data_IF_612603341762
#
_entry.id   IF_612603341762
#
_cell.length_a   1.000
_cell.length_b   1.000
_cell.length_c   1.000
_cell.angle_alpha   90.00
_cell.angle_beta   90.00
_cell.angle_gamma   90.00
#
_symmetry.space_group_name_H-M   'P 1'
#
loop_
_entity.id
_entity.type
_entity.pdbx_description
1 polymer ?
#
# COMPACT_ATOMS: atom_id res chain seq x y z
N UNK A 1 -10.63 9.71 -2.69
CA UNK A 1 -11.12 10.66 -2.58
C UNK A 1 -11.31 10.94 -0.88
N UNK A 2 -11.88 10.05 -0.18
CA UNK A 2 -11.89 9.99 0.93
C UNK A 2 -10.77 10.74 1.91
N UNK A 3 -9.25 10.98 1.46
CA UNK A 3 -8.51 11.74 2.09
C UNK A 3 -8.48 13.29 2.24
N UNK A 4 -9.15 13.79 0.82
CA UNK A 4 -9.54 14.56 0.85
C UNK A 4 -10.51 15.30 1.79
N UNK A 5 -11.40 14.61 1.98
CA UNK A 5 -12.99 14.89 3.15
C UNK A 5 -11.94 15.06 4.12
N UNK A 6 -11.01 13.84 4.39
CA UNK A 6 -10.51 14.04 6.07
C UNK A 6 -9.19 15.11 5.78
N UNK A 7 -8.40 15.44 4.85
CA UNK A 7 -7.82 16.79 5.43
C UNK A 7 -8.77 18.16 5.16
N UNK A 8 -9.91 18.08 5.39
CA UNK A 8 -10.88 19.54 5.29
C UNK A 8 -11.53 19.47 6.63
N UNK A 9 -11.94 18.22 7.16
CA UNK A 9 -13.01 17.83 7.99
C UNK A 9 -12.31 16.86 9.32
N UNK A 10 -12.31 16.90 10.55
CA UNK A 10 -11.75 16.13 11.61
C UNK A 10 -12.81 14.98 11.67
N UNK A 11 -14.27 14.95 11.30
CA UNK A 11 -14.72 13.81 11.83
C UNK A 11 -15.61 13.97 10.39
N UNK A 12 -15.48 13.25 9.47
CA UNK A 12 -16.27 13.55 8.19
C UNK A 12 -17.89 12.79 8.38
N UNK A 13 -17.87 11.60 9.22
CA UNK A 13 -18.78 10.80 9.03
C UNK A 13 -19.69 12.00 9.74
N UNK A 14 -19.79 12.77 10.44
CA UNK A 14 -20.32 13.80 10.90
C UNK A 14 -21.17 15.31 10.31
N UNK A 15 -20.90 15.20 8.78
CA UNK A 15 -21.18 16.12 7.99
C UNK A 15 -22.03 15.58 7.10
N UNK A 16 -22.93 17.39 6.98
CA UNK A 16 -24.08 17.21 5.88
C UNK A 16 -23.21 16.65 4.23
N UNK A 17 -23.94 15.88 3.39
CA UNK A 17 -23.38 15.65 2.20
C UNK A 17 -24.88 15.97 1.45
N UNK A 18 -25.08 17.37 0.08
CA UNK A 18 -25.32 16.97 -0.67
C UNK A 18 -24.94 16.37 -2.01
N UNK A 19 -25.80 15.72 -2.43
CA UNK A 19 -25.42 15.06 -3.88
C UNK A 19 -26.91 15.76 -4.91
N UNK A 20 -26.12 15.86 -5.58
CA UNK A 20 -26.58 17.21 -7.02
C UNK A 20 -27.07 15.79 -8.25
N UNK A 21 -28.01 15.29 -8.34
CA UNK A 21 -28.16 14.02 -9.36
C UNK A 21 -29.26 12.96 -8.90
N UNK A 22 -29.19 11.97 -9.55
CA UNK A 22 -30.04 10.45 -9.18
C UNK A 22 -29.29 9.63 -10.41
N UNK A 23 -28.14 9.53 -11.07
CA UNK A 23 -28.43 8.46 -12.04
C UNK A 23 -26.81 7.60 -11.15
N UNK A 24 -26.44 6.56 -12.15
CA UNK A 24 -26.14 5.30 -11.76
C UNK A 24 -24.07 5.61 -10.59
N UNK A 25 -23.82 7.10 -10.90
CA UNK A 25 -22.73 7.86 -10.40
C UNK A 25 -23.28 7.71 -8.70
N UNK A 26 -24.03 8.54 -8.75
CA UNK A 26 -25.13 9.29 -7.51
C UNK A 26 -25.18 8.06 -7.02
N UNK A 27 -25.65 7.18 -7.07
CA UNK A 27 -26.25 5.65 -6.26
C UNK A 27 -24.65 5.26 -5.87
N UNK A 28 -23.41 4.95 -6.77
CA UNK A 28 -22.72 4.26 -6.40
C UNK A 28 -21.48 5.06 -5.06
N UNK A 29 -21.92 6.74 -5.01
CA UNK A 29 -21.08 7.64 -4.21
C UNK A 29 -21.76 7.25 -2.74
N UNK A 30 -23.54 7.28 -3.01
CA UNK A 30 -24.33 7.24 -1.55
C UNK A 30 -23.66 5.86 -0.91
N UNK A 31 -23.73 4.54 -1.45
CA UNK A 31 -23.48 3.41 -1.07
C UNK A 31 -21.55 3.38 -0.55
N UNK A 32 -20.80 4.21 -0.88
CA UNK A 32 -19.60 4.03 -0.52
C UNK A 32 -19.34 5.44 0.70
N UNK A 33 -20.38 6.23 0.96
CA UNK A 33 -20.35 7.27 1.44
C UNK A 33 -21.34 6.48 2.74
N UNK A 34 -22.11 5.52 2.34
CA UNK A 34 -22.74 4.79 3.89
C UNK A 34 -21.90 3.64 4.59
N UNK A 35 -21.24 2.94 3.52
CA UNK A 35 -20.33 2.37 3.84
C UNK A 35 -19.17 2.52 4.68
N UNK A 36 -19.20 3.92 5.17
CA UNK A 36 -17.77 5.06 5.90
C UNK A 36 -18.28 5.57 7.07
N UNK A 37 -19.66 5.04 7.27
CA UNK A 37 -20.43 5.66 7.79
C UNK A 37 -20.98 7.22 7.97
N UNK A 38 -21.00 7.74 7.04
CA UNK A 38 -21.56 8.82 6.38
C UNK A 38 -22.89 8.69 5.92
N UNK A 39 -23.67 9.05 6.47
CA UNK A 39 -25.65 8.43 6.77
C UNK A 39 -26.09 9.77 6.72
N UNK A 40 -25.73 11.16 6.75
CA UNK A 40 -26.74 12.32 6.79
C UNK A 40 -26.51 12.80 5.26
N UNK A 41 -27.04 12.68 4.48
CA UNK A 41 -27.49 12.31 2.91
C UNK A 41 -28.38 13.08 2.47
N UNK A 42 -28.35 13.97 1.64
CA UNK A 42 -29.47 14.90 0.84
C UNK A 42 -29.27 14.61 -0.42
N UNK A 43 -30.26 14.60 -1.57
CA UNK A 43 -30.43 14.71 -2.52
C UNK A 43 -31.33 15.57 -3.28
N UNK A 44 -30.69 16.14 -4.34
CA UNK A 44 -31.37 17.25 -4.78
C UNK A 44 -31.40 16.65 -6.63
N UNK A 45 -32.23 16.47 -7.28
CA UNK A 45 -32.35 16.01 -8.56
C UNK A 45 -33.55 17.03 -9.13
N UNK A 46 -33.61 16.75 -10.89
CA UNK A 46 -34.86 17.65 -11.32
C UNK A 46 -36.11 16.60 -11.28
N UNK A 47 -35.86 15.07 -11.05
CA UNK A 47 -36.94 14.05 -10.68
C UNK A 47 -36.97 13.44 -9.91
N UNK A 48 -38.45 12.95 -9.07
CA UNK A 48 -38.30 12.59 -7.65
C UNK A 48 -38.06 11.45 -7.13
N UNK A 49 -37.27 10.88 -8.39
CA UNK A 49 -36.72 9.03 -8.46
C UNK A 49 -36.28 8.96 -6.86
N UNK A 50 -36.74 7.87 -6.80
CA UNK A 50 -36.43 7.52 -5.43
C UNK A 50 -34.89 6.72 -5.84
N UNK A 51 -33.79 7.43 -4.94
CA UNK A 51 -32.53 6.32 -4.74
C UNK A 51 -32.35 5.45 -3.47
N UNK A 52 -32.96 4.18 -4.35
CA UNK A 52 -32.98 2.83 -3.58
C UNK A 52 -31.41 2.58 -3.20
N UNK A 53 -30.84 2.89 -2.13
CA UNK A 53 -29.76 1.82 -1.43
C UNK A 53 -29.95 0.53 -0.86
N UNK A 54 -29.66 -0.03 -0.60
CA UNK A 54 -29.80 -1.53 -0.11
C UNK A 54 -31.17 -1.24 0.41
N UNK A 55 -31.38 -2.80 0.71
CA UNK A 55 -33.22 -3.06 0.91
C UNK A 55 -33.88 -2.23 2.51
N UNK A 56 -32.96 -1.57 2.94
CA UNK A 56 -32.94 -0.76 4.10
C UNK A 56 -33.20 1.13 4.13
N UNK A 57 -32.75 1.73 3.24
CA UNK A 57 -31.96 2.91 2.88
C UNK A 57 -32.64 3.35 1.53
N UNK A 58 -33.46 4.39 1.48
CA UNK A 58 -34.17 5.45 0.42
C UNK A 58 -33.65 6.91 0.87
N UNK A 59 -33.41 7.74 -0.24
CA UNK A 59 -33.24 8.57 -0.36
C UNK A 59 -34.37 9.15 -1.34
N UNK A 60 -35.23 10.21 -0.65
CA UNK A 60 -36.07 10.83 -1.79
C UNK A 60 -35.99 12.26 -2.45
N UNK A 61 -35.00 12.89 -3.70
CA UNK A 61 -34.46 13.92 -3.86
C UNK A 61 -35.66 14.92 -4.05
N UNK A 62 -35.38 16.11 -3.15
CA UNK A 62 -35.76 17.40 -3.32
C UNK A 62 -35.66 18.24 -4.54
N UNK A 63 -36.54 18.68 -4.98
CA UNK A 63 -36.36 19.46 -6.09
C UNK A 63 -35.29 20.66 -6.37
N UNK A 64 -34.80 20.46 -7.73
CA UNK A 64 -33.57 21.70 -7.87
C UNK A 64 -34.09 23.10 -7.36
N UNK A 65 -35.88 23.44 -7.33
CA UNK A 65 -35.72 25.20 -7.02
C UNK A 65 -35.31 25.37 -5.59
N UNK A 66 -35.50 24.12 -4.72
CA UNK A 66 -34.68 24.26 -3.26
C UNK A 66 -33.28 23.71 -2.86
N UNK A 67 -32.43 23.86 -4.31
CA UNK A 67 -31.30 23.35 -4.06
C UNK A 67 -30.35 24.72 -3.18
N UNK A 68 -31.10 26.24 -3.30
CA UNK A 68 -30.02 27.10 -2.43
C UNK A 68 -30.54 26.93 -1.26
N UNK A 69 -31.58 26.05 -0.86
CA UNK A 69 -31.76 25.59 0.84
C UNK A 69 -31.25 24.85 1.14
N UNK A 70 -30.71 23.40 0.23
CA UNK A 70 -29.89 22.40 0.64
C UNK A 70 -28.54 22.78 0.88
N UNK A 71 -27.90 23.77 0.32
CA UNK A 71 -26.72 24.39 -0.16
C UNK A 71 -26.39 24.81 1.30
N UNK A 72 -27.59 25.65 2.16
CA UNK A 72 -27.45 25.98 3.16
C UNK A 72 -26.91 25.13 4.59
N UNK A 73 -27.84 23.82 4.19
CA UNK A 73 -27.24 23.26 5.56
C UNK A 73 -25.58 21.99 5.05
N UNK A 74 -25.36 22.26 3.71
CA UNK A 74 -24.15 21.13 2.92
C UNK A 74 -23.36 21.50 3.58
N UNK A 75 -22.06 20.13 4.21
CA UNK A 75 -20.98 20.95 4.38
C UNK A 75 -20.12 20.01 3.46
N UNK A 76 -20.60 19.06 2.33
CA UNK A 76 -19.93 18.61 1.51
C UNK A 76 -20.87 18.49 -0.23
N UNK A 77 -20.70 18.92 -1.02
CA UNK A 77 -21.74 19.12 -2.08
C UNK A 77 -20.87 18.19 -3.16
N UNK A 78 -21.51 16.97 -3.98
CA UNK A 78 -20.89 16.36 -4.93
C UNK A 78 -21.76 16.56 -5.76
N UNK A 79 -21.21 16.82 -7.04
CA UNK A 79 -22.40 17.36 -8.31
C UNK A 79 -21.80 16.02 -9.26
N UNK A 80 -23.03 15.14 -10.08
CA UNK A 80 -22.82 13.75 -10.79
C UNK A 80 -24.31 14.17 -12.06
N UNK A 81 -24.79 15.74 -12.28
CA UNK A 81 -25.91 15.48 -12.83
C UNK A 81 -25.54 16.08 -14.58
N UNK A 82 -26.71 15.48 -15.32
CA UNK A 82 -26.21 15.50 -16.74
C UNK A 82 -27.15 16.90 -16.34
N UNK A 83 -26.38 18.05 -17.48
CA UNK A 83 -27.09 19.23 -17.77
C UNK A 83 -26.37 20.30 -18.56
N UNK A 84 -26.43 21.14 -19.57
CA UNK A 84 -25.81 22.00 -20.11
C UNK A 84 -25.32 22.86 -19.63
N UNK A 85 -25.56 23.31 -18.54
CA UNK A 85 -25.48 24.61 -17.72
C UNK A 85 -25.04 24.26 -15.91
N UNK A 86 -24.00 24.80 -16.00
CA UNK A 86 -23.84 25.30 -14.17
C UNK A 86 -25.06 25.50 -13.36
N UNK A 87 -25.02 24.13 -12.56
CA UNK A 87 -26.41 24.41 -11.74
C UNK A 87 -26.23 25.51 -10.26
N UNK A 88 -24.95 25.42 -10.00
CA UNK A 88 -24.24 26.18 -8.83
C UNK A 88 -23.31 26.87 -9.19
N UNK A 89 -23.93 28.47 -9.26
CA UNK A 89 -22.98 29.71 -9.33
C UNK A 89 -22.66 29.90 -7.90
N UNK A 90 -21.78 31.04 -8.26
CA UNK A 90 -20.92 32.00 -7.14
C UNK A 90 -21.85 32.75 -6.51
N UNK A 91 -22.62 33.37 -6.60
CA UNK A 91 -24.04 33.48 -6.13
C UNK A 91 -24.38 33.20 -4.70
N UNK A 92 -24.73 31.76 -4.83
CA UNK A 92 -25.44 30.55 -4.58
C UNK A 92 -24.82 30.37 -3.13
N UNK A 93 -23.43 30.19 -3.08
CA UNK A 93 -22.34 29.62 -2.47
C UNK A 93 -22.23 30.55 -1.61
N UNK A 94 -22.06 31.82 -2.01
CA UNK A 94 -21.88 33.10 -0.99
C UNK A 94 -23.03 33.31 -0.63
N UNK A 95 -23.82 32.94 -0.68
CA UNK A 95 -25.46 33.13 0.66
C UNK A 95 -25.19 32.31 1.26
N UNK A 96 -24.96 30.65 1.16
CA UNK A 96 -24.63 29.79 1.52
C UNK A 96 -23.95 30.15 2.78
N UNK A 97 -22.85 30.27 2.60
CA UNK A 97 -21.48 30.50 3.24
C UNK A 97 -22.15 31.36 4.49
N UNK A 98 -22.62 32.78 3.61
CA UNK A 98 -23.21 33.56 5.53
C UNK A 98 -24.03 32.98 6.16
N UNK A 99 -24.99 31.94 5.41
CA UNK A 99 -26.21 31.57 6.38
C UNK A 99 -25.19 30.39 7.17
N UNK A 100 -24.64 29.88 6.77
CA UNK A 100 -23.82 28.74 7.51
C UNK A 100 -22.55 29.63 8.57
N UNK A 101 -22.54 31.17 8.53
CA UNK A 101 -21.52 31.32 9.50
C UNK A 101 -19.82 30.97 9.06
N UNK A 102 -19.99 30.68 7.75
CA UNK A 102 -18.45 30.93 6.89
C UNK A 102 -18.43 29.64 7.28
N UNK A 103 -18.65 28.86 7.71
CA UNK A 103 -17.84 27.47 8.04
C UNK A 103 -17.96 27.17 6.79
N UNK A 104 -16.69 25.72 6.40
CA UNK A 104 -16.31 25.39 5.21
C UNK A 104 -16.72 24.57 4.24
N UNK A 105 -16.98 24.46 2.68
CA UNK A 105 -17.37 23.77 2.04
C UNK A 105 -16.69 23.31 1.31
N UNK A 106 -16.81 21.55 1.29
CA UNK A 106 -16.34 21.02 0.34
C UNK A 106 -17.08 20.78 -1.02
N UNK A 107 -16.44 20.60 -2.51
CA UNK A 107 -17.93 20.77 -3.48
C UNK A 107 -16.57 20.02 -4.55
N UNK A 108 -17.57 19.13 -4.78
CA UNK A 108 -16.95 17.63 -5.97
C UNK A 108 -17.64 17.97 -7.49
N UNK A 109 -17.14 18.47 -7.84
CA UNK A 109 -17.94 18.34 -9.20
C UNK A 109 -16.77 17.13 -10.34
N UNK A 110 -18.02 16.18 -10.24
CA UNK A 110 -17.69 14.66 -11.56
C UNK A 110 -18.46 14.99 -12.95
N UNK A 111 -19.31 16.23 -13.12
CA UNK A 111 -20.37 16.46 -14.32
C UNK A 111 -19.17 16.48 -15.04
N UNK A 112 -20.06 16.24 -16.65
CA UNK A 112 -19.54 16.28 -17.88
C UNK A 112 -20.78 16.94 -18.93
N UNK A 113 -21.02 18.32 -18.81
CA UNK A 113 -20.03 19.21 -18.60
C UNK A 113 -20.50 19.40 -17.07
N UNK A 114 -19.37 20.75 -16.27
CA UNK A 114 -19.87 20.97 -14.98
C UNK A 114 -20.84 21.66 -14.81
N UNK A 115 -20.79 20.63 -13.32
CA UNK A 115 -22.20 21.48 -12.61
C UNK A 115 -22.17 22.63 -11.85
N UNK A 116 -20.64 23.07 -11.49
CA UNK A 116 -20.47 23.83 -10.97
C UNK A 116 -20.02 24.85 -10.91
N UNK A 117 -19.67 26.46 -11.54
CA UNK A 117 -19.05 27.84 -11.54
C UNK A 117 -17.51 27.59 -10.85
N UNK A 118 -16.63 27.68 -12.13
CA UNK A 118 -15.16 27.58 -11.38
C UNK A 118 -15.22 28.84 -10.73
N UNK A 119 -15.45 29.69 -11.43
CA UNK A 119 -15.15 31.17 -10.07
C UNK A 119 -15.47 31.32 -8.62
N UNK A 120 -16.20 30.03 -8.75
CA UNK A 120 -16.70 29.40 -6.93
C UNK A 120 -14.87 29.16 -6.14
N UNK A 121 -14.08 28.74 -6.96
CA UNK A 121 -11.75 28.98 -6.59
C UNK A 121 -12.23 29.74 -5.75
N UNK A 122 -12.23 30.75 -6.13
CA UNK A 122 -12.14 32.37 -5.82
C UNK A 122 -12.81 32.93 -3.95
N UNK A 123 -13.69 31.61 -3.45
CA UNK A 123 -14.07 31.82 -2.44
C UNK A 123 -13.41 31.18 -1.76
N UNK A 124 -13.06 31.91 -0.36
CA UNK A 124 -11.90 31.44 0.96
C UNK A 124 -12.16 30.38 1.55
N UNK A 125 -13.73 30.15 2.04
CA UNK A 125 -14.34 29.19 2.90
C UNK A 125 -15.16 27.76 1.59
N UNK A 126 -15.03 27.73 0.11
CA UNK A 126 -15.22 27.09 -0.40
C UNK A 126 -14.09 26.07 -1.73
N UNK A 127 -14.25 25.05 -0.97
CA UNK A 127 -12.76 24.42 -1.75
C UNK A 127 -13.53 23.44 -3.30
N UNK A 128 -13.35 23.85 -4.14
CA UNK A 128 -14.03 23.19 -5.05
C UNK A 128 -12.48 22.22 -5.89
N UNK A 129 -13.01 20.78 -6.15
CA UNK A 129 -12.68 20.04 -6.45
C UNK A 129 -13.43 19.87 -7.81
N UNK A 130 -12.39 19.48 -9.21
CA UNK A 130 -13.37 18.68 -10.56
C UNK A 130 -12.80 17.34 -10.22
N UNK A 131 -13.52 16.52 -11.20
CA UNK A 131 -12.74 15.15 -12.18
C UNK A 131 -11.24 15.08 -11.85
N UNK A 132 -10.96 16.14 -12.83
CA UNK A 132 -9.34 16.14 -13.34
C UNK A 132 -8.58 16.55 -12.24
N UNK A 133 -9.03 17.63 -11.19
CA UNK A 133 -8.04 17.44 -9.45
C UNK A 133 -8.07 16.36 -9.41
N UNK A 134 -9.16 15.63 -9.08
CA UNK A 134 -9.18 14.20 -8.11
C UNK A 134 -8.19 13.39 -8.89
N UNK A 135 -8.08 13.28 -10.08
CA UNK A 135 -7.44 12.13 -11.15
C UNK A 135 -6.09 12.22 -10.78
N UNK A 136 -5.54 13.95 -10.58
CA UNK A 136 -4.32 14.24 -10.35
C UNK A 136 -4.13 13.87 -9.26
N UNK A 137 -5.05 14.08 -8.13
CA UNK A 137 -4.85 13.68 -6.68
C UNK A 137 -4.65 11.95 -6.66
N UNK A 138 -5.56 11.53 -7.27
CA UNK A 138 -5.38 9.99 -7.31
C UNK A 138 -4.07 9.14 -7.40
N UNK A 139 -3.63 10.07 -8.97
CA UNK A 139 -1.89 9.45 -9.38
C UNK A 139 -1.06 9.87 -8.57
N UNK A 140 -0.81 11.01 -8.31
CA UNK A 140 0.10 11.08 -7.49
C UNK A 140 0.11 10.36 -5.84
N UNK A 141 -1.51 10.40 -5.06
CA UNK A 141 -0.81 9.27 -4.30
C UNK A 141 -0.67 7.51 -4.73
N UNK A 142 -1.26 7.42 -5.80
CA UNK A 142 -0.94 6.20 -6.32
C UNK A 142 0.49 5.70 -6.83
N UNK A 143 1.17 7.31 -7.74
CA UNK A 143 2.77 7.27 -7.62
C UNK A 143 3.65 6.90 -6.27
N UNK A 144 3.00 7.82 -5.31
CA UNK A 144 3.62 7.39 -3.92
C UNK A 144 3.52 6.10 -3.34
N UNK A 145 2.51 5.16 -3.44
CA UNK A 145 2.00 3.79 -2.50
C UNK A 145 2.98 2.86 -3.75
N UNK A 146 3.25 2.90 -4.90
CA UNK A 146 4.21 2.31 -5.91
C UNK A 146 5.50 2.73 -5.24
N UNK A 147 6.16 3.43 -4.20
CA UNK A 147 7.44 3.58 -4.37
C UNK A 147 7.72 3.24 -3.17
N UNK A 148 6.84 3.49 -2.34
CA UNK A 148 6.59 2.80 -0.82
C UNK A 148 6.95 1.19 -1.09
N UNK A 149 5.67 0.81 -1.85
CA UNK A 149 5.57 -0.90 -1.86
C UNK A 149 6.92 -1.21 -2.79
N UNK A 150 7.91 -0.66 -3.44
CA UNK A 150 9.25 -0.62 -4.34
C UNK A 150 10.12 -1.11 -3.13
N UNK A 151 9.90 0.34 -2.03
CA UNK A 151 10.90 0.03 -0.90
C UNK A 151 10.91 -0.88 0.15
N UNK A 152 9.34 -1.52 -0.07
CA UNK A 152 9.15 -2.70 1.41
C UNK A 152 9.63 -3.68 0.49
N UNK A 153 9.49 -4.11 -1.00
CA UNK A 153 9.76 -5.09 -1.46
C UNK A 153 11.11 -5.51 -1.48
N UNK A 154 12.41 -4.48 -1.33
CA UNK A 154 13.32 -4.18 -1.66
C UNK A 154 14.16 -4.85 -0.26
N UNK A 155 13.39 -4.04 1.22
CA UNK A 155 13.52 -4.48 2.30
C UNK A 155 13.75 -5.78 2.62
N UNK A 156 12.49 -6.81 2.11
CA UNK A 156 11.93 -8.19 2.03
C UNK A 156 13.35 -8.88 1.20
N UNK A 157 13.33 -8.54 -0.04
CA UNK A 157 14.56 -9.44 -0.76
C UNK A 157 15.68 -9.00 0.13
N UNK A 158 16.46 -7.97 0.98
CA UNK A 158 17.50 -8.18 1.10
C UNK A 158 17.75 -8.81 2.71
N UNK A 159 16.36 -8.56 3.28
CA UNK A 159 16.32 -9.75 4.43
C UNK A 159 16.24 -11.14 4.29
N UNK A 160 15.38 -11.74 3.08
CA UNK A 160 15.49 -12.63 2.90
C UNK A 160 16.40 -13.62 2.38
N UNK A 161 17.40 -12.60 1.80
CA UNK A 161 18.60 -13.20 1.50
C UNK A 161 19.86 -13.58 2.56
N UNK A 162 19.59 -12.39 3.23
CA UNK A 162 20.42 -12.76 4.54
C UNK A 162 19.96 -13.76 5.44
N UNK A 163 19.19 -14.29 5.65
CA UNK A 163 18.15 -15.62 6.69
C UNK A 163 18.19 -16.55 5.64
N UNK A 164 18.28 -16.52 4.08
CA UNK A 164 18.66 -17.86 3.18
C UNK A 164 20.19 -18.04 3.25
N UNK A 165 21.15 -17.23 3.31
CA UNK A 165 22.74 -17.11 4.07
C UNK A 165 22.75 -17.55 5.41
N UNK A 166 22.42 -17.07 6.19
CA UNK A 166 21.96 -17.73 7.30
C UNK A 166 21.72 -18.91 7.81
N UNK A 167 20.54 -19.41 7.11
CA UNK A 167 20.27 -21.31 7.42
C UNK A 167 21.34 -21.53 6.30
N UNK A 168 21.87 -21.42 5.35
CA UNK A 168 22.88 -22.10 4.53
C UNK A 168 24.06 -22.31 5.18
N UNK A 169 24.71 -21.07 6.02
CA UNK A 169 25.64 -21.66 6.57
C UNK A 169 25.40 -21.85 7.97
N UNK A 170 24.52 -22.48 8.35
CA UNK A 170 24.28 -23.75 9.57
C UNK A 170 24.22 -24.91 8.84
N UNK A 171 23.57 -24.77 7.82
CA UNK A 171 23.22 -26.58 7.12
C UNK A 171 24.81 -27.05 6.90
N UNK A 172 25.07 -25.62 6.18
CA UNK A 172 26.73 -26.30 5.95
C UNK A 172 27.98 -26.69 6.98
N UNK A 173 27.52 -26.22 8.01
CA UNK A 173 28.02 -25.91 9.15
C UNK A 173 28.14 -27.59 9.59
N UNK A 174 26.83 -27.97 9.68
CA UNK A 174 26.13 -28.86 10.48
C UNK A 174 27.16 -30.10 9.41
N UNK A 175 26.57 -30.28 8.36
CA UNK A 175 26.95 -31.35 7.38
C UNK A 175 28.61 -31.66 7.27
N UNK A 176 29.03 -30.33 7.68
CA UNK A 176 31.07 -30.38 7.28
C UNK A 176 31.39 -31.02 8.73
N UNK A 177 30.72 -30.74 10.07
CA UNK A 177 31.02 -31.17 11.07
C UNK A 177 30.68 -33.31 11.08
N UNK A 178 29.76 -33.22 10.44
CA UNK A 178 29.28 -34.92 10.81
C UNK A 178 30.23 -35.42 9.93
N UNK A 179 30.57 -35.18 8.57
CA UNK A 179 31.59 -35.82 7.90
C UNK A 179 33.13 -35.80 8.53
N UNK A 180 33.65 -34.78 9.40
CA UNK A 180 34.83 -34.75 9.98
C UNK A 180 34.79 -35.62 11.18
N UNK A 181 33.68 -35.90 11.84
CA UNK A 181 33.53 -36.95 12.78
C UNK A 181 33.70 -37.95 11.99
N UNK A 182 32.88 -38.35 11.04
CA UNK A 182 32.81 -39.71 10.60
C UNK A 182 34.59 -39.84 10.13
N UNK A 183 35.17 -39.33 9.23
CA UNK A 183 36.95 -38.92 9.25
C UNK A 183 37.62 -39.04 10.17
N UNK A 184 37.61 -38.58 11.38
CA UNK A 184 38.25 -38.78 12.51
C UNK A 184 38.22 -40.28 12.91
N UNK A 185 37.07 -40.45 13.00
CA UNK A 185 36.58 -41.88 13.71
C UNK A 185 37.53 -43.13 13.10
N UNK A 186 37.83 -42.32 11.86
CA UNK A 186 38.59 -43.56 10.36
C UNK A 186 39.95 -43.60 10.63
N UNK A 187 40.87 -42.62 11.21
CA UNK A 187 42.32 -42.17 11.16
C UNK A 187 42.74 -42.95 12.45
N UNK A 188 43.94 -43.62 12.48
CA UNK A 188 44.97 -44.56 13.45
C UNK A 188 45.39 -43.11 14.28
N UNK A 189 45.63 -43.89 15.76
CA UNK A 189 46.36 -43.05 17.05
C UNK A 189 47.35 -42.35 16.35
N UNK A 190 48.16 -42.67 15.37
CA UNK A 190 49.25 -42.56 15.09
C UNK A 190 49.21 -41.03 14.40
N UNK A 191 48.07 -41.19 13.47
CA UNK A 191 47.70 -39.94 12.19
C UNK A 191 47.05 -39.30 12.94
N UNK A 192 46.02 -39.17 14.29
CA UNK A 192 45.53 -38.24 15.01
C UNK A 192 46.81 -37.38 15.77
N UNK A 193 47.74 -37.57 16.21
CA UNK A 193 49.04 -37.40 17.23
C UNK A 193 49.59 -36.34 16.19
N UNK A 194 49.76 -36.48 14.88
CA UNK A 194 50.39 -35.42 13.96
C UNK A 194 49.58 -34.15 13.62
N UNK A 195 48.16 -33.97 14.44
CA UNK A 195 47.71 -33.12 14.49
C UNK A 195 47.93 -32.15 15.88
N UNK A 196 48.43 -30.70 15.74
CA UNK A 196 48.49 -30.11 16.90
C UNK A 196 47.10 -30.19 17.94
N UNK A 197 46.11 -29.76 17.56
CA UNK A 197 44.96 -30.27 18.02
C UNK A 197 43.68 -30.31 16.93
N UNK A 198 42.89 -31.36 17.25
CA UNK A 198 41.60 -31.38 16.61
C UNK A 198 40.70 -30.12 16.12
N UNK A 199 40.72 -29.59 17.37
CA UNK A 199 40.01 -27.63 17.33
C UNK A 199 40.40 -27.33 15.96
N UNK A 200 41.81 -26.96 15.84
CA UNK A 200 42.56 -26.38 14.97
C UNK A 200 42.52 -26.87 13.58
N UNK A 201 42.24 -28.09 13.51
CA UNK A 201 42.19 -28.54 12.48
C UNK A 201 40.20 -28.55 11.85
N UNK A 202 39.43 -28.16 12.58
CA UNK A 202 37.94 -28.20 12.61
C UNK A 202 38.24 -26.67 12.04
N UNK A 203 38.72 -25.40 12.95
CA UNK A 203 38.46 -24.57 12.38
C UNK A 203 38.84 -23.94 11.42
N UNK A 204 39.87 -24.76 11.06
CA UNK A 204 40.55 -24.99 9.57
C UNK A 204 39.97 -25.36 8.18
N UNK A 205 38.93 -26.26 8.89
CA UNK A 205 37.85 -27.00 7.58
C UNK A 205 36.72 -25.73 7.54
N UNK A 206 36.28 -25.80 8.48
CA UNK A 206 34.75 -24.63 8.41
C UNK A 206 34.87 -23.71 8.06
N UNK A 207 36.31 -22.43 8.13
CA UNK A 207 36.53 -21.46 7.60
C UNK A 207 37.39 -21.87 5.54
N UNK A 208 37.82 -22.71 5.32
CA UNK A 208 37.84 -22.84 4.24
C UNK A 208 36.59 -23.65 3.52
N UNK A 209 35.28 -23.53 4.05
CA UNK A 209 34.31 -24.23 3.07
C UNK A 209 33.42 -22.69 3.17
N UNK A 210 33.58 -21.83 4.54
CA UNK A 210 32.85 -20.43 3.94
C UNK A 210 33.73 -20.05 3.05
N UNK A 211 34.76 -20.15 1.92
CA UNK A 211 35.28 -19.11 1.27
C UNK A 211 35.42 -19.55 0.22
N UNK A 212 34.37 -20.97 -0.45
CA UNK A 212 34.64 -21.33 -1.46
C UNK A 212 33.16 -21.16 -2.10
N UNK A 213 32.14 -20.02 -1.68
CA UNK A 213 30.96 -20.35 -1.53
C UNK A 213 30.29 -18.98 -1.90
N UNK A 214 31.22 -18.04 -1.59
CA UNK A 214 30.59 -16.55 -2.30
C UNK A 214 30.29 -15.97 -2.79
N UNK A 215 31.06 -16.68 -4.15
CA UNK A 215 30.79 -16.65 -5.53
C UNK A 215 29.62 -17.84 -6.26
N UNK A 216 28.98 -18.91 -5.69
CA UNK A 216 28.16 -19.44 -6.56
C UNK A 216 26.63 -19.37 -6.12
N UNK A 217 26.37 -19.55 -7.48
CA UNK A 217 24.44 -19.04 -7.20
C UNK A 217 23.73 -20.16 -6.38
N UNK A 218 22.37 -20.18 -6.09
CA UNK A 218 21.59 -20.58 -4.81
C UNK A 218 21.39 -22.41 -5.53
N UNK A 219 21.27 -22.34 -7.07
CA UNK A 219 21.18 -23.43 -7.66
C UNK A 219 22.56 -24.95 -7.49
N UNK A 220 23.77 -23.91 -7.78
CA UNK A 220 25.09 -24.36 -7.69
C UNK A 220 25.23 -24.91 -6.52
N UNK A 221 24.46 -24.24 -5.41
CA UNK A 221 25.15 -24.61 -4.16
C UNK A 221 24.03 -25.62 -3.33
N UNK A 222 23.27 -25.71 -3.97
CA UNK A 222 21.87 -26.89 -3.89
C UNK A 222 22.17 -28.14 -4.01
N UNK A 223 23.32 -28.57 -4.80
CA UNK A 223 23.74 -29.56 -5.49
C UNK A 223 25.01 -30.19 -4.62
N UNK A 224 25.31 -29.58 -3.20
CA UNK A 224 26.11 -30.42 -1.88
C UNK A 224 25.86 -31.65 -1.82
N UNK A 225 25.08 -32.54 -2.22
CA UNK A 225 25.00 -33.91 -2.52
C UNK A 225 26.26 -34.43 -2.40
N UNK A 226 27.48 -33.58 -3.29
CA UNK A 226 28.50 -34.15 -3.46
C UNK A 226 29.87 -33.57 -3.26
N UNK A 227 29.91 -33.26 -2.26
CA UNK A 227 31.10 -32.86 -1.43
C UNK A 227 31.78 -34.47 -0.80
N UNK A 228 32.60 -34.51 -2.11
CA UNK A 228 33.14 -35.80 -1.84
C UNK A 228 34.32 -36.21 -0.94
N UNK A 229 34.23 -37.09 -0.91
CA UNK A 229 35.12 -37.77 0.70
C UNK A 229 36.13 -37.67 0.02
N UNK A 230 36.97 -37.70 -1.30
CA UNK A 230 38.03 -37.41 -1.78
C UNK A 230 38.28 -35.77 -1.56
N UNK A 231 37.53 -34.84 -1.58
CA UNK A 231 37.87 -33.48 -1.31
C UNK A 231 38.42 -33.41 -0.24
N UNK A 232 38.06 -33.78 0.69
CA UNK A 232 37.69 -33.59 2.21
C UNK A 232 39.58 -34.43 2.48
N UNK A 233 40.11 -35.45 1.74
CA UNK A 233 41.16 -36.32 1.79
C UNK A 233 42.25 -35.17 1.01
N UNK A 234 41.99 -34.76 -0.25
CA UNK A 234 43.11 -34.16 -1.32
C UNK A 234 43.08 -32.53 -0.05
N UNK A 235 42.63 -32.04 1.23
CA UNK A 235 42.35 -30.93 1.62
C UNK A 235 43.67 -31.93 2.37
N UNK A 236 43.00 -32.79 3.67
CA UNK A 236 43.93 -32.94 4.56
C UNK A 236 45.35 -32.99 3.94
N UNK A 237 45.71 -33.88 3.23
CA UNK A 237 46.78 -34.24 2.38
C UNK A 237 47.27 -32.98 2.21
N UNK A 238 47.32 -32.43 1.75
CA UNK A 238 47.79 -30.57 1.82
C UNK A 238 48.14 -30.28 2.84
N UNK A 239 47.33 -30.63 3.47
CA UNK A 239 47.92 -29.50 5.24
C UNK A 239 49.09 -30.79 5.80
N UNK A 240 48.85 -31.86 5.28
CA UNK A 240 49.59 -33.03 6.26
C UNK A 240 51.14 -32.28 5.68
N UNK A 241 51.29 -31.94 4.21
CA UNK A 241 52.61 -32.16 3.16
C UNK A 241 52.94 -30.39 3.71
N UNK A 242 52.31 -29.40 4.37
CA UNK A 242 52.91 -27.91 4.38
C UNK A 242 53.07 -27.94 6.27
N UNK A 243 52.97 -28.69 6.63
CA UNK A 243 52.94 -28.90 8.32
C UNK A 243 53.72 -29.19 9.09
#
# INVERSE_FOLDING_TARGET
>A
SLNLVKNIFEEPQNQNVLILGAGSLAHAIIDELINKGITNIRAVNRSKKIIKINNDHEIVPSSLNTLHRELEFADIVIASATTDLPLIGKGSIEKALKVRRNKPMLLIDLAVPRNIEEEIKNIEQAYLFSIDDIEKITQDNYGQRVIEAEKALNIIVLESQDALKSIYEKITKDKVQIKLESFLDKLSDEEIKRFKSAEDLKQMIMNLSIIKYEDKSLDEVLDIKNIDNHVIESMFKRYIDNA
#
